data_IF_668898970785
#
_entry.id   IF_668898970785
#
_cell.length_a   1.000
_cell.length_b   1.000
_cell.length_c   1.000
_cell.angle_alpha   90.00
_cell.angle_beta   90.00
_cell.angle_gamma   90.00
#
_symmetry.space_group_name_H-M   'P 1'
#
loop_
_entity.id
_entity.type
_entity.pdbx_description
1 polymer ?
#
# COMPACT_ATOMS: atom_id res chain seq x y z
N UNK A 1 -13.12 -6.63 -20.54
CA UNK A 1 -12.93 -6.31 -19.38
C UNK A 1 -11.40 -5.45 -19.03
N UNK A 2 -11.57 -5.02 -17.88
CA UNK A 2 -10.79 -3.79 -17.63
C UNK A 2 -10.04 -4.54 -15.94
N UNK A 3 -8.82 -3.56 -15.52
CA UNK A 3 -8.18 -4.41 -14.54
C UNK A 3 -8.36 -2.88 -13.81
N UNK A 4 -8.33 -3.00 -12.62
CA UNK A 4 -8.97 -1.53 -11.39
C UNK A 4 -7.84 -1.86 -10.71
N UNK A 5 -7.07 -0.48 -10.52
CA UNK A 5 -5.90 0.04 -9.32
C UNK A 5 -7.25 0.50 -8.07
N UNK A 6 -7.70 -0.18 -7.34
CA UNK A 6 -8.62 0.34 -6.17
C UNK A 6 -8.14 1.37 -5.13
N UNK A 7 -6.48 1.16 -5.33
CA UNK A 7 -5.78 2.01 -4.33
C UNK A 7 -6.27 3.68 -4.54
N UNK A 8 -6.59 4.32 -3.57
CA UNK A 8 -7.23 5.52 -4.02
C UNK A 8 -6.39 6.60 -4.56
N UNK A 9 -5.10 6.83 -4.36
CA UNK A 9 -3.80 7.33 -5.00
C UNK A 9 -3.19 6.66 -5.85
N UNK A 10 -3.26 5.99 -6.94
CA UNK A 10 -2.47 5.25 -8.06
C UNK A 10 -2.14 5.96 -9.22
N UNK A 11 -1.95 7.35 -9.03
CA UNK A 11 -1.04 8.29 -10.06
C UNK A 11 -0.15 8.80 -9.05
N UNK A 12 1.11 9.65 -9.56
CA UNK A 12 1.67 10.81 -8.67
C UNK A 12 0.99 11.88 -8.72
N UNK A 13 0.59 12.44 -7.68
CA UNK A 13 -0.05 13.50 -7.14
C UNK A 13 0.40 13.97 -5.61
N UNK A 14 -0.37 14.59 -4.68
CA UNK A 14 -0.11 14.45 -3.41
C UNK A 14 -1.10 13.65 -2.39
N UNK A 15 -0.49 12.46 -1.67
CA UNK A 15 -1.45 11.58 -0.96
C UNK A 15 -2.19 12.29 0.15
N UNK A 16 -3.78 11.71 0.20
CA UNK A 16 -4.28 11.96 0.91
C UNK A 16 -5.13 10.72 1.71
N UNK A 17 -3.69 10.08 2.93
CA UNK A 17 -4.90 9.10 3.59
C UNK A 17 -5.72 9.30 4.20
N UNK A 18 -6.55 8.64 4.21
CA UNK A 18 -7.99 8.58 5.26
C UNK A 18 -7.34 8.94 6.82
N UNK A 19 -6.02 8.37 7.25
CA UNK A 19 -5.52 8.48 8.37
C UNK A 19 -4.30 8.41 8.81
N UNK A 20 -3.66 9.57 9.35
CA UNK A 20 -1.90 9.40 9.09
C UNK A 20 -1.37 9.51 11.03
N UNK A 21 -0.73 8.79 11.46
CA UNK A 21 -0.19 8.85 12.89
C UNK A 21 1.18 9.08 13.29
N UNK A 22 1.75 9.49 13.57
CA UNK A 22 3.29 9.59 14.13
C UNK A 22 3.64 9.95 13.14
N UNK A 23 2.95 10.74 11.84
CA UNK A 23 4.46 10.63 10.94
C UNK A 23 3.25 12.03 9.60
N UNK A 24 4.25 12.67 8.59
CA UNK A 24 3.93 12.98 7.29
C UNK A 24 3.90 12.16 6.18
N UNK A 25 2.88 12.42 5.57
CA UNK A 25 2.79 11.34 4.20
C UNK A 25 2.86 12.72 2.77
N UNK A 26 4.40 12.33 2.26
CA UNK A 26 4.63 12.86 1.03
C UNK A 26 4.49 12.13 -0.12
N UNK A 27 4.34 13.14 -1.52
CA UNK A 27 4.45 12.25 -2.62
C UNK A 27 5.80 11.87 -3.05
N UNK A 28 6.13 10.77 -3.40
CA UNK A 28 7.15 10.34 -3.44
C UNK A 28 7.66 9.81 -4.90
N UNK A 29 9.09 9.85 -5.67
CA UNK A 29 8.94 9.23 -6.91
C UNK A 29 8.75 10.32 -8.49
N UNK A 30 8.04 9.07 -8.92
CA UNK A 30 8.00 10.53 -10.56
C UNK A 30 6.08 10.08 -11.01
N UNK A 31 6.31 10.83 -12.37
CA UNK A 31 4.54 10.01 -12.88
C UNK A 31 4.68 9.26 -12.72
N UNK A 32 5.84 8.21 -13.78
CA UNK A 32 6.31 7.34 -13.96
C UNK A 32 6.19 6.02 -12.71
N UNK A 33 6.70 6.38 -11.95
CA UNK A 33 6.98 5.63 -10.93
C UNK A 33 6.28 5.85 -9.69
N UNK A 34 5.14 6.59 -9.50
CA UNK A 34 4.46 7.17 -8.27
C UNK A 34 4.50 6.48 -7.05
N UNK A 35 4.61 7.45 -6.38
CA UNK A 35 5.01 6.72 -4.80
C UNK A 35 4.16 7.32 -3.34
N UNK A 36 4.37 7.18 -2.70
CA UNK A 36 4.01 7.68 -1.09
C UNK A 36 5.43 8.16 -0.16
N UNK A 37 5.67 8.46 0.86
CA UNK A 37 7.27 8.49 1.89
C UNK A 37 6.36 9.04 3.13
N UNK A 38 6.37 7.84 3.88
CA UNK A 38 6.44 8.15 5.57
C UNK A 38 7.39 8.87 6.25
N UNK A 39 7.01 10.27 6.53
CA UNK A 39 8.38 10.65 7.52
C UNK A 39 7.87 11.07 8.99
N UNK A 40 8.57 9.84 9.76
CA UNK A 40 8.33 10.12 11.24
C UNK A 40 8.38 11.17 11.78
N UNK A 41 7.21 11.62 12.64
CA UNK A 41 7.59 13.09 13.65
C UNK A 41 8.79 12.97 14.61
N UNK A 42 8.80 11.87 15.11
CA UNK A 42 9.89 11.55 15.81
C UNK A 42 11.52 10.76 15.53
N UNK A 43 12.48 10.88 16.09
CA UNK A 43 13.27 9.57 16.08
C UNK A 43 12.99 7.89 17.07
N UNK A 44 12.03 8.30 17.52
CA UNK A 44 11.31 7.25 17.96
C UNK A 44 9.79 6.76 17.58
N UNK A 45 9.06 7.49 16.83
CA UNK A 45 8.05 7.00 15.93
C UNK A 45 8.29 6.12 14.92
N UNK A 46 7.49 5.66 14.73
CA UNK A 46 7.33 4.92 13.29
C UNK A 46 6.33 5.40 12.33
N UNK A 47 5.42 5.97 12.30
CA UNK A 47 4.42 6.20 11.36
C UNK A 47 3.67 5.31 11.20
N UNK A 48 2.72 5.78 10.56
CA UNK A 48 1.58 5.22 10.08
C UNK A 48 0.49 5.93 9.25
N UNK A 49 0.47 5.41 8.02
CA UNK A 49 -0.75 6.19 6.89
C UNK A 49 -1.95 5.14 6.18
N UNK A 50 -2.83 5.32 6.46
CA UNK A 50 -3.95 4.26 6.13
C UNK A 50 -4.91 4.82 5.16
N UNK A 51 -5.34 4.22 4.14
CA UNK A 51 -6.72 4.42 3.44
C UNK A 51 -7.79 3.33 3.78
N UNK A 52 -9.03 3.75 3.54
CA UNK A 52 -9.90 3.18 3.42
C UNK A 52 -10.42 2.53 2.05
N UNK A 53 -10.59 1.83 1.60
CA UNK A 53 -10.73 1.49 0.02
C UNK A 53 -11.77 0.55 0.18
N UNK A 54 -12.68 1.22 -0.48
CA UNK A 54 -13.90 0.87 -0.94
C UNK A 54 -14.61 0.82 -2.23
N UNK A 55 -15.86 -0.46 -2.05
CA UNK A 55 -16.31 -0.78 -3.89
C UNK A 55 -15.74 -1.74 -4.24
N UNK A 56 -14.67 -2.41 -3.57
CA UNK A 56 -13.98 -3.64 -3.92
C UNK A 56 -15.24 -4.75 -4.06
N UNK A 57 -15.07 -5.76 -5.24
CA UNK A 57 -16.09 -6.87 -4.86
C UNK A 57 -15.93 -8.01 -3.80
N UNK A 58 -17.10 -8.23 -3.01
CA UNK A 58 -17.08 -9.10 -2.16
C UNK A 58 -16.95 -10.45 -2.48
N UNK A 59 -16.25 -11.00 -1.51
CA UNK A 59 -15.92 -12.39 -1.79
C UNK A 59 -14.93 -12.55 -3.22
N UNK A 60 -14.16 -11.86 -3.61
CA UNK A 60 -13.23 -12.28 -4.47
C UNK A 60 -11.83 -12.38 -4.08
N UNK A 61 -11.10 -13.07 -4.68
CA UNK A 61 -9.27 -12.70 -3.96
C UNK A 61 -9.03 -11.42 -4.75
N UNK A 62 -8.30 -10.27 -3.43
CA UNK A 62 -7.89 -9.50 -4.11
C UNK A 62 -6.28 -9.60 -3.84
N UNK A 63 -4.96 -8.66 -4.36
CA UNK A 63 -3.83 -8.42 -3.87
C UNK A 63 -3.64 -7.18 -3.42
N UNK A 64 -2.95 -6.79 -2.79
CA UNK A 64 -2.38 -5.52 -2.09
C UNK A 64 -1.01 -5.74 -2.32
N UNK A 65 -0.29 -4.73 -3.21
CA UNK A 65 1.02 -5.07 -4.04
C UNK A 65 1.61 -3.06 -3.38
N UNK A 66 2.78 -3.89 -3.04
CA UNK A 66 3.81 -2.31 -3.10
C UNK A 66 5.03 -2.55 -2.74
N UNK A 67 6.45 -1.83 -3.89
CA UNK A 67 7.49 -1.80 -3.65
C UNK A 67 8.03 -0.73 -2.28
N UNK A 68 8.57 -1.19 -1.50
CA UNK A 68 9.24 -0.72 -0.27
C UNK A 68 10.80 0.02 -0.17
N UNK A 69 10.96 1.32 -0.29
CA UNK A 69 12.35 1.81 -0.33
C UNK A 69 12.53 2.23 1.17
N UNK A 70 14.00 2.35 1.61
CA UNK A 70 14.56 2.69 2.84
C UNK A 70 15.59 3.81 2.01
N UNK A 71 16.13 4.54 2.66
CA UNK A 71 17.36 5.32 3.19
C UNK A 71 18.33 4.65 3.10
N UNK A 72 18.37 3.34 4.10
CA UNK A 72 19.36 2.86 4.31
C UNK A 72 19.06 1.46 4.99
N UNK A 73 19.76 0.14 5.10
CA UNK A 73 19.22 -0.69 5.49
C UNK A 73 19.41 -1.66 6.73
N UNK A 74 19.78 -0.30 7.83
CA UNK A 74 20.08 -0.57 8.95
C UNK A 74 18.91 -0.65 9.85
N UNK A 75 18.02 -1.64 10.02
CA UNK A 75 16.65 -1.18 10.53
C UNK A 75 16.20 -2.23 12.03
N UNK A 76 15.85 -1.10 12.65
CA UNK A 76 15.38 -1.62 14.31
C UNK A 76 13.61 -2.26 14.00
N UNK A 77 12.92 -1.88 12.65
CA UNK A 77 11.58 -2.15 12.92
C UNK A 77 10.85 -3.37 13.53
N UNK A 78 9.84 -3.36 13.44
CA UNK A 78 9.34 -4.85 14.62
C UNK A 78 7.77 -4.84 13.67
N UNK A 79 7.62 -5.28 12.91
CA UNK A 79 6.36 -5.15 12.55
C UNK A 79 5.85 -5.32 11.06
N UNK A 80 4.93 -5.16 10.86
CA UNK A 80 4.78 -5.03 9.07
C UNK A 80 4.40 -3.98 8.85
N UNK A 81 5.28 -4.17 7.22
CA UNK A 81 5.04 -2.67 6.55
C UNK A 81 4.15 -2.49 5.69
N UNK A 82 3.22 -3.63 5.63
CA UNK A 82 1.76 -3.34 4.52
C UNK A 82 1.28 -4.18 5.16
N UNK A 83 0.03 -3.50 6.03
CA UNK A 83 -1.32 -4.39 6.76
C UNK A 83 -2.44 -4.06 6.00
N UNK A 84 -3.07 -5.10 5.42
CA UNK A 84 -4.56 -4.73 5.54
C UNK A 84 -5.93 -5.56 6.62
N UNK A 85 -6.47 -4.43 7.01
CA UNK A 85 -7.57 -4.63 8.26
C UNK A 85 -8.95 -4.70 7.42
N UNK A 86 -9.88 -5.68 8.07
CA UNK A 86 -11.50 -4.96 7.87
C UNK A 86 -11.54 -3.82 8.43
N UNK A 87 -13.17 -3.73 8.27
CA UNK A 87 -13.79 -2.51 8.71
C UNK A 87 -13.94 -2.63 10.11
N UNK A 88 -13.59 -3.47 10.85
CA UNK A 88 -13.63 -3.89 12.92
C UNK A 88 -12.14 -3.66 13.15
N UNK A 89 -11.22 -3.27 12.35
CA UNK A 89 -10.12 -3.33 12.41
C UNK A 89 -9.03 -4.52 12.87
N UNK A 90 -9.82 -6.06 12.25
CA UNK A 90 -9.04 -6.84 11.87
C UNK A 90 -8.18 -6.99 10.91
N UNK A 91 -6.73 -7.83 11.19
CA UNK A 91 -6.34 -8.07 10.40
C UNK A 91 -6.22 -9.37 9.29
N UNK A 92 -6.21 -8.92 7.82
CA UNK A 92 -7.03 -9.92 7.24
C UNK A 92 -5.31 -10.62 6.54
N UNK A 93 -4.67 -9.54 6.61
CA UNK A 93 -3.44 -9.81 6.14
C UNK A 93 -1.85 -9.16 5.98
N UNK A 94 -1.14 -9.09 6.22
CA UNK A 94 0.11 -8.84 6.28
C UNK A 94 1.51 -8.80 5.64
N UNK A 95 2.14 -8.09 5.46
CA UNK A 95 4.21 -8.73 4.95
C UNK A 95 4.71 -7.48 5.30
N UNK A 96 5.77 -8.18 5.49
CA UNK A 96 7.18 -7.07 5.87
C UNK A 96 8.49 -7.52 4.60
N UNK A 97 9.40 -6.77 5.01
CA UNK A 97 10.55 -6.79 4.67
C UNK A 97 11.59 -5.93 5.32
N UNK A 98 13.04 -6.85 5.25
CA UNK A 98 14.13 -5.81 5.51
C UNK A 98 14.73 -5.59 4.22
N UNK A 99 14.55 -6.20 3.10
CA UNK A 99 15.14 -5.45 1.83
C UNK A 99 15.30 -4.40 1.32
N UNK A 100 16.08 -3.26 1.14
CA UNK A 100 15.67 -2.42 0.21
C UNK A 100 14.96 -2.74 -1.26
N UNK A 101 14.09 -1.70 -1.51
CA UNK A 101 13.52 -2.28 -3.29
C UNK A 101 12.61 -3.53 -2.97
N UNK A 102 12.13 -4.00 -2.49
CA UNK A 102 11.72 -5.25 -2.41
C UNK A 102 10.52 -4.78 -2.94
N UNK A 103 9.47 -5.67 -3.04
CA UNK A 103 8.19 -6.15 -3.87
C UNK A 103 7.19 -6.76 -2.67
N UNK A 104 6.27 -6.31 -1.86
CA UNK A 104 5.74 -6.39 -0.61
C UNK A 104 4.38 -6.89 -1.52
N UNK A 105 3.49 -8.06 -0.95
CA UNK A 105 2.42 -8.35 -1.31
C UNK A 105 1.33 -9.29 -0.42
N UNK A 106 0.51 -8.95 -0.34
CA UNK A 106 -0.79 -9.42 0.06
C UNK A 106 -2.24 -10.03 -0.02
N UNK A 107 -2.42 -11.01 -0.24
CA UNK A 107 -3.61 -10.89 -0.89
C UNK A 107 -4.46 -11.66 0.14
N UNK A 108 -6.03 -11.69 -0.06
CA UNK A 108 -7.01 -11.99 1.06
C UNK A 108 -8.17 -11.97 0.20
N UNK A 109 -9.55 -12.81 1.05
CA UNK A 109 -10.65 -12.22 0.07
C UNK A 109 -11.11 -11.20 0.67
N UNK A 110 -11.71 -10.41 0.07
CA UNK A 110 -12.49 -9.19 0.27
C UNK A 110 -13.59 -9.03 1.10
N UNK A 111 -13.43 -9.00 2.57
CA UNK A 111 -15.33 -8.65 3.66
C UNK A 111 -16.07 -9.03 2.41
N UNK A 112 -17.62 -9.04 3.19
CA UNK A 112 -18.70 -8.81 2.83
C UNK A 112 -19.52 -7.52 2.41
N UNK A 113 -19.05 -6.58 3.38
CA UNK A 113 -19.24 -4.99 3.06
C UNK A 113 -17.83 -4.05 2.03
N UNK A 114 -17.20 -5.31 1.15
CA UNK A 114 -16.07 -4.64 -0.03
C UNK A 114 -15.30 -3.61 0.88
N UNK A 115 -15.23 -3.52 2.05
CA UNK A 115 -14.31 -2.73 2.36
C UNK A 115 -13.30 -3.24 3.03
N UNK A 116 -11.59 -2.29 2.68
CA UNK A 116 -10.78 -2.83 3.56
C UNK A 116 -9.89 -1.30 3.77
N UNK A 117 -9.21 -1.75 4.87
CA UNK A 117 -7.90 -0.77 5.26
C UNK A 117 -6.93 -0.94 4.94
N UNK A 118 -5.86 -0.45 4.24
CA UNK A 118 -4.88 -0.27 3.54
C UNK A 118 -3.66 0.54 4.79
N UNK A 119 -2.59 -0.43 5.08
CA UNK A 119 -2.07 0.48 6.08
C UNK A 119 -0.68 0.15 5.94
N UNK A 120 -0.02 1.49 5.92
CA UNK A 120 1.10 1.42 5.43
C UNK A 120 2.36 1.81 6.56
N UNK A 121 2.86 1.12 7.26
CA UNK A 121 3.82 1.61 8.90
C UNK A 121 5.27 1.82 7.97
N UNK A 122 5.87 3.23 8.62
CA UNK A 122 7.23 3.65 8.06
C UNK A 122 7.92 2.99 9.47
N UNK A 123 9.52 2.88 9.14
CA UNK A 123 10.56 2.46 9.92
C UNK A 123 10.38 3.45 11.24
N UNK A 124 11.23 3.00 12.42
CA UNK A 124 11.39 4.11 13.91
C UNK A 124 12.52 5.00 13.28
N UNK A 125 12.17 6.25 13.06
CA UNK A 125 12.49 7.23 13.24
C UNK A 125 13.69 7.37 12.25
N UNK A 126 12.78 6.77 10.30
CA UNK A 126 13.38 6.60 9.33
C UNK A 126 12.33 6.83 8.26
N UNK A 127 12.66 7.50 7.25
CA UNK A 127 11.96 7.91 6.43
C UNK A 127 11.31 6.70 5.81
N UNK A 128 10.15 6.21 5.15
CA UNK A 128 9.65 5.03 4.71
C UNK A 128 9.51 5.38 3.27
N UNK A 129 9.72 4.96 2.11
CA UNK A 129 9.08 4.90 0.56
C UNK A 129 8.02 3.29 0.54
N UNK A 130 6.85 3.96 -0.14
CA UNK A 130 5.90 2.85 -1.05
C UNK A 130 6.10 2.98 -1.81
N UNK A 131 5.89 2.26 -3.27
CA UNK A 131 5.67 2.93 -4.83
C UNK A 131 5.13 1.67 -5.49
N UNK A 132 4.78 2.53 -6.61
CA UNK A 132 4.06 1.00 -7.51
C UNK A 132 3.11 0.50 -6.43
N UNK A 133 2.09 1.25 -5.99
CA UNK A 133 1.04 0.98 -5.21
C UNK A 133 -0.23 0.04 -6.01
N UNK A 134 -0.76 -0.55 -5.80
CA UNK A 134 -2.12 -1.66 -6.64
C UNK A 134 -2.50 -2.46 -5.98
N UNK A 135 -3.98 -1.91 -5.78
CA UNK A 135 -4.81 -3.07 -5.28
C UNK A 135 -5.91 -3.32 -6.51
N UNK A 136 -5.62 -4.59 -6.51
CA UNK A 136 -6.23 -5.78 -8.19
C UNK A 136 -7.01 -6.74 -7.52
N UNK A 137 -7.68 -7.20 -8.29
CA UNK A 137 -7.94 -8.93 -8.29
C UNK A 137 -6.87 -10.03 -8.72
N UNK A 138 -6.87 -10.56 -7.77
CA UNK A 138 -5.45 -11.57 -7.75
C UNK A 138 -5.41 -12.54 -8.50
N UNK A 139 -4.35 -13.20 -8.78
CA UNK A 139 -4.29 -14.15 -10.53
C UNK A 139 -3.61 -13.42 -11.32
N UNK A 140 -4.36 -13.31 -12.63
CA UNK A 140 -4.04 -13.08 -14.25
C UNK A 140 -2.94 -12.25 -14.35
N UNK A 141 -3.17 -10.66 -13.71
CA UNK A 141 -2.14 -10.09 -14.18
C UNK A 141 -2.25 -9.05 -12.72
N UNK A 142 -0.93 -8.82 -12.03
CA UNK A 142 -1.00 -8.14 -11.13
C UNK A 142 0.40 -7.01 -11.20
N UNK A 143 0.70 -6.78 -12.44
CA UNK A 143 2.04 -5.88 -12.78
C UNK A 143 1.13 -4.53 -12.34
N UNK A 144 1.80 -3.29 -11.94
CA UNK A 144 1.93 -2.26 -11.73
C UNK A 144 1.50 -1.24 -13.21
N UNK A 145 0.60 -0.21 -12.83
CA UNK A 145 0.40 0.62 -14.14
C UNK A 145 -0.27 1.75 -13.41
N UNK A 146 0.06 2.50 -14.25
CA UNK A 146 -0.10 4.45 -13.99
C UNK A 146 -2.09 4.18 -13.54
N UNK A 147 -2.54 4.87 -12.89
CA UNK A 147 -3.83 5.13 -13.00
C UNK A 147 -4.86 3.79 -12.50
N UNK A 148 -6.00 4.54 -12.56
CA UNK A 148 -6.90 3.41 -11.55
C UNK A 148 -7.56 2.60 -12.92
N UNK A 149 -7.73 2.87 -13.51
CA UNK A 149 -8.12 1.65 -14.78
C UNK A 149 -7.51 1.29 -15.63
N UNK A 150 -7.13 -0.03 -15.87
CA UNK A 150 -6.71 -0.49 -17.35
C UNK A 150 -7.14 -1.66 -18.38
N UNK A 151 -7.33 -1.73 -19.47
CA UNK A 151 -8.03 -2.86 -20.40
C UNK A 151 -6.59 -4.15 -19.59
N UNK A 152 -7.44 -5.00 -19.66
CA UNK A 152 -7.08 -6.32 -19.45
C UNK A 152 -6.34 -6.67 -20.99
N UNK A 153 -5.24 -6.95 -21.06
CA UNK A 153 -4.15 -7.38 -22.21
C UNK A 153 -5.29 -8.71 -22.50
N UNK A 154 -5.56 -9.00 -23.69
CA UNK A 154 -6.44 -10.74 -24.33
C UNK A 154 -4.52 -10.61 -24.63
N UNK A 155 -4.35 -11.68 -23.73
CA UNK A 155 -3.22 -13.30 -24.80
C UNK A 155 -3.27 -13.81 -25.67
#
# INVERSE_FOLDING_TARGET
MQRHNWFPNPTYGDPKPTRSIDCTVHQWGSPNNPGIILRPSSDTAGGYAGWVVSGLPAGVKCAFIASCGFADTTDTFRGSLLSVEDSSDNVLANSKTWANNERLRVGLTVPSDGVVKLIFRGRTGKDTAFYQIICTEAGSDESFFTGGTMPLQNN
#
